data_IF_258599996624
#
_entry.id   IF_258599996624
#
_cell.length_a   1.000
_cell.length_b   1.000
_cell.length_c   1.000
_cell.angle_alpha   90.00
_cell.angle_beta   90.00
_cell.angle_gamma   90.00
#
_symmetry.space_group_name_H-M   'P 1'
#
loop_
_entity.id
_entity.type
_entity.pdbx_description
1 polymer ?
#
# COMPACT_ATOMS: atom_id res chain seq x y z
N UNK A 1 -22.88 14.83 -40.77
CA UNK A 1 -23.23 13.69 -39.69
C UNK A 1 -22.31 14.15 -38.45
N UNK A 2 -22.80 14.25 -37.36
CA UNK A 2 -21.74 13.46 -36.13
C UNK A 2 -21.04 12.49 -36.31
N UNK A 3 -19.71 12.97 -36.14
CA UNK A 3 -18.44 11.73 -36.09
C UNK A 3 -19.03 10.63 -35.60
N UNK A 4 -18.82 9.64 -36.02
CA UNK A 4 -19.29 8.01 -35.52
C UNK A 4 -17.86 8.24 -34.43
N UNK A 5 -17.77 7.64 -32.96
CA UNK A 5 -16.78 7.91 -32.69
C UNK A 5 -16.55 6.54 -32.18
N UNK A 6 -15.32 5.99 -32.55
CA UNK A 6 -14.66 4.37 -31.48
C UNK A 6 -14.88 4.43 -30.36
N UNK A 7 -15.66 3.26 -29.85
CA UNK A 7 -14.92 3.19 -28.29
C UNK A 7 -13.84 2.85 -27.57
N UNK A 8 -13.96 4.29 -26.64
CA UNK A 8 -12.32 4.58 -26.29
C UNK A 8 -12.54 3.99 -24.66
N UNK A 9 -13.49 3.49 -23.77
CA UNK A 9 -13.54 2.74 -22.89
C UNK A 9 -13.42 1.28 -22.74
N UNK A 10 -13.43 0.84 -22.16
CA UNK A 10 -13.27 -0.51 -21.83
C UNK A 10 -14.96 -0.92 -21.18
N UNK A 11 -15.63 -0.43 -21.00
CA UNK A 11 -17.06 -0.60 -20.48
C UNK A 11 -17.74 -0.12 -22.34
N UNK A 12 -17.17 0.71 -22.92
CA UNK A 12 -18.04 1.43 -24.55
C UNK A 12 -17.13 0.19 -25.25
N UNK A 13 -16.72 -0.76 -25.41
CA UNK A 13 -15.80 -1.99 -25.80
C UNK A 13 -16.50 -3.11 -26.03
N UNK A 14 -17.06 -3.32 -24.62
CA UNK A 14 -17.63 -4.36 -24.15
C UNK A 14 -19.41 -4.45 -24.92
N UNK A 15 -19.87 -2.88 -24.50
CA UNK A 15 -21.05 -2.84 -24.97
C UNK A 15 -21.29 -3.08 -26.16
N UNK A 16 -20.46 -2.02 -27.11
CA UNK A 16 -20.27 -2.38 -28.85
C UNK A 16 -20.38 -3.69 -29.35
N UNK A 17 -19.50 -4.15 -28.32
CA UNK A 17 -19.10 -5.89 -28.94
C UNK A 17 -20.60 -6.77 -28.92
N UNK A 18 -20.94 -6.41 -27.65
CA UNK A 18 -22.54 -6.64 -27.14
C UNK A 18 -23.68 -6.56 -28.39
N UNK A 19 -23.80 -5.42 -28.69
CA UNK A 19 -24.86 -4.87 -29.59
C UNK A 19 -24.26 -5.75 -31.01
N UNK A 20 -23.12 -5.39 -31.53
CA UNK A 20 -22.80 -6.36 -32.72
C UNK A 20 -23.57 -7.27 -32.60
N UNK A 21 -23.14 -8.53 -31.50
CA UNK A 21 -23.14 -9.90 -31.29
C UNK A 21 -24.95 -9.91 -31.58
N UNK A 22 -25.68 -9.13 -30.34
CA UNK A 22 -27.01 -9.35 -30.06
C UNK A 22 -28.14 -8.70 -32.03
N UNK A 23 -27.21 -7.82 -32.44
CA UNK A 23 -27.91 -7.51 -33.84
C UNK A 23 -27.59 -8.66 -34.76
N UNK A 24 -26.27 -9.67 -34.87
CA UNK A 24 -26.45 -10.39 -35.68
C UNK A 24 -27.21 -11.80 -35.51
N UNK A 25 -27.51 -11.55 -34.26
CA UNK A 25 -28.60 -13.03 -33.99
C UNK A 25 -30.54 -12.59 -34.46
N UNK A 26 -30.20 -11.45 -34.40
CA UNK A 26 -31.97 -10.88 -34.54
C UNK A 26 -31.69 -10.67 -36.56
N UNK A 27 -30.71 -10.56 -36.68
CA UNK A 27 -30.56 -10.54 -38.27
C UNK A 27 -31.00 -12.17 -39.30
N UNK A 28 -31.73 -12.01 -40.04
CA UNK A 28 -32.36 -13.30 -41.58
C UNK A 28 -30.23 -14.04 -41.78
N UNK A 29 -30.13 -14.85 -41.71
CA UNK A 29 -28.80 -15.42 -42.23
C UNK A 29 -28.70 -14.75 -43.43
N UNK A 30 -29.43 -14.89 -44.55
CA UNK A 30 -28.94 -13.63 -45.92
C UNK A 30 -28.76 -12.33 -45.70
N UNK A 31 -28.87 -11.71 -44.45
CA UNK A 31 -28.71 -10.76 -44.50
C UNK A 31 -27.34 -9.86 -43.25
N UNK A 32 -27.05 -11.02 -42.69
CA UNK A 32 -25.72 -11.12 -41.70
C UNK A 32 -24.38 -10.61 -42.98
N UNK A 33 -24.49 -9.34 -42.17
CA UNK A 33 -23.30 -8.79 -42.61
C UNK A 33 -21.63 -9.43 -42.27
N UNK A 34 -21.60 -10.00 -40.94
CA UNK A 34 -20.50 -10.62 -40.25
C UNK A 34 -20.70 -12.43 -40.42
N UNK A 35 -19.64 -12.76 -40.78
CA UNK A 35 -19.55 -14.34 -40.28
C UNK A 35 -19.73 -14.86 -39.12
N UNK A 36 -20.43 -15.87 -39.29
CA UNK A 36 -20.54 -16.80 -37.96
C UNK A 36 -19.13 -17.37 -37.38
N UNK A 37 -18.26 -17.51 -38.05
CA UNK A 37 -16.62 -17.74 -37.01
C UNK A 37 -16.48 -16.59 -36.55
N UNK A 38 -16.80 -15.64 -36.84
CA UNK A 38 -16.31 -13.99 -36.19
C UNK A 38 -16.84 -13.63 -34.93
N UNK A 39 -18.79 -13.75 -35.08
CA UNK A 39 -19.55 -13.73 -33.81
C UNK A 39 -19.46 -14.66 -32.92
N UNK A 40 -19.20 -16.51 -33.33
CA UNK A 40 -18.94 -17.51 -32.28
C UNK A 40 -17.26 -17.23 -31.66
N UNK A 41 -16.49 -16.39 -32.03
CA UNK A 41 -15.34 -15.97 -31.42
C UNK A 41 -15.71 -14.49 -30.34
N UNK A 42 -16.73 -13.48 -31.57
CA UNK A 42 -16.96 -12.59 -30.27
C UNK A 42 -17.47 -12.91 -29.28
N UNK A 43 -18.52 -13.67 -29.31
CA UNK A 43 -19.01 -14.17 -27.78
C UNK A 43 -17.88 -14.76 -26.83
N UNK A 44 -17.21 -15.45 -27.28
CA UNK A 44 -16.22 -15.94 -26.18
C UNK A 44 -15.24 -15.10 -25.85
N UNK A 45 -14.91 -14.12 -26.62
CA UNK A 45 -14.25 -12.69 -26.44
C UNK A 45 -14.52 -11.91 -25.39
N UNK A 46 -16.10 -11.44 -25.45
CA UNK A 46 -16.90 -10.22 -24.44
C UNK A 46 -17.22 -11.15 -23.41
N UNK A 47 -16.87 -12.06 -23.33
CA UNK A 47 -17.18 -12.85 -21.85
C UNK A 47 -16.11 -12.80 -20.92
N UNK A 48 -15.39 -12.71 -21.40
CA UNK A 48 -13.87 -13.18 -21.10
C UNK A 48 -13.23 -11.54 -20.97
N UNK A 49 -13.63 -10.62 -21.59
CA UNK A 49 -13.53 -9.30 -21.48
C UNK A 49 -13.95 -8.72 -20.41
N UNK A 50 -15.05 -9.01 -20.15
CA UNK A 50 -16.19 -8.53 -19.16
C UNK A 50 -15.16 -8.96 -17.81
N UNK A 51 -15.17 -10.58 -17.59
CA UNK A 51 -14.68 -10.95 -17.04
C UNK A 51 -13.20 -10.38 -16.20
N UNK A 52 -12.59 -10.08 -16.98
CA UNK A 52 -11.62 -9.05 -16.49
C UNK A 52 -11.67 -8.29 -16.04
N UNK A 53 -12.30 -7.37 -17.28
CA UNK A 53 -12.49 -5.89 -16.40
C UNK A 53 -12.99 -6.14 -14.96
N UNK A 54 -14.29 -6.84 -14.87
CA UNK A 54 -14.77 -6.56 -13.29
C UNK A 54 -13.64 -7.34 -12.55
N UNK A 55 -12.87 -7.92 -12.45
CA UNK A 55 -11.34 -8.42 -11.63
C UNK A 55 -10.54 -7.29 -11.62
N UNK A 56 -10.07 -6.46 -12.89
CA UNK A 56 -9.59 -4.99 -12.61
C UNK A 56 -10.01 -4.22 -11.64
N UNK A 57 -11.34 -3.87 -12.12
CA UNK A 57 -12.12 -3.06 -11.10
C UNK A 57 -12.03 -3.24 -9.77
N UNK A 58 -12.09 -4.70 -9.41
CA UNK A 58 -12.61 -5.20 -8.27
C UNK A 58 -11.21 -5.10 -7.26
N UNK A 59 -9.83 -5.54 -8.22
CA UNK A 59 -8.54 -5.37 -7.87
C UNK A 59 -8.16 -4.10 -7.49
N UNK A 60 -8.33 -2.93 -8.22
CA UNK A 60 -7.84 -2.13 -8.15
C UNK A 60 -8.77 -1.13 -6.49
N UNK A 61 -9.83 -1.30 -6.45
CA UNK A 61 -10.59 -0.83 -5.30
C UNK A 61 -9.97 -1.16 -4.27
N UNK A 62 -9.91 -2.21 -4.09
CA UNK A 62 -8.96 -3.28 -2.68
C UNK A 62 -7.43 -2.71 -2.59
N UNK A 63 -6.89 -2.48 -3.90
CA UNK A 63 -5.69 -1.80 -3.79
C UNK A 63 -5.74 -0.21 -3.32
N UNK A 64 -6.32 0.32 -3.46
CA UNK A 64 -7.26 2.08 -3.28
C UNK A 64 -7.18 1.47 -1.71
N UNK A 65 -8.14 1.02 -1.18
CA UNK A 65 -8.51 0.56 0.09
C UNK A 65 -7.47 0.84 1.23
N UNK A 66 -6.98 -0.47 0.22
CA UNK A 66 -5.58 -0.75 1.67
C UNK A 66 -4.38 0.02 1.52
N UNK A 67 -4.26 0.60 0.59
CA UNK A 67 -3.15 1.50 0.57
C UNK A 67 -3.73 2.80 1.30
N UNK A 68 -4.77 3.35 1.61
CA UNK A 68 -5.33 4.17 2.24
C UNK A 68 -4.98 3.76 3.81
N UNK A 69 -5.38 2.75 4.64
CA UNK A 69 -4.86 2.27 5.86
C UNK A 69 -3.44 2.12 5.84
N UNK A 70 -2.70 1.45 4.82
CA UNK A 70 -1.34 1.23 5.30
C UNK A 70 -0.64 2.94 4.96
N UNK A 71 -0.70 3.87 4.27
CA UNK A 71 -0.46 5.36 4.61
C UNK A 71 -0.64 5.65 5.93
N UNK A 72 -1.69 5.45 6.96
CA UNK A 72 -2.24 5.76 8.04
C UNK A 72 -1.16 4.99 9.36
N UNK A 73 -1.16 3.68 8.75
CA UNK A 73 -0.16 2.84 9.59
C UNK A 73 1.26 3.37 9.53
N UNK A 74 2.49 3.58 8.32
CA UNK A 74 3.27 4.27 7.79
C UNK A 74 3.58 5.67 9.03
N UNK A 75 2.81 6.27 8.46
CA UNK A 75 2.09 7.82 9.25
C UNK A 75 2.70 7.95 10.85
N UNK A 76 2.15 6.65 11.46
CA UNK A 76 1.83 6.50 12.71
C UNK A 76 2.94 6.08 13.20
N UNK A 77 4.10 4.81 12.47
CA UNK A 77 4.69 4.14 12.89
C UNK A 77 5.97 5.23 12.62
N UNK A 78 6.53 6.12 11.83
CA UNK A 78 7.29 7.11 11.76
C UNK A 78 7.52 8.68 12.64
N UNK A 79 5.85 8.65 13.16
CA UNK A 79 5.67 9.08 14.05
C UNK A 79 6.24 8.94 15.49
N UNK A 80 5.94 8.02 15.94
CA UNK A 80 6.24 7.11 16.90
C UNK A 80 7.44 6.55 17.29
N UNK A 81 8.51 5.76 16.45
CA UNK A 81 9.61 6.01 16.12
C UNK A 81 10.56 7.02 16.62
N UNK A 82 10.36 8.41 15.53
CA UNK A 82 10.82 9.72 15.88
C UNK A 82 10.82 10.07 16.90
N UNK A 83 9.27 9.68 17.54
CA UNK A 83 9.46 10.68 18.90
C UNK A 83 10.15 9.74 19.97
N UNK A 84 9.91 8.78 19.22
CA UNK A 84 10.83 7.65 21.11
C UNK A 84 11.99 8.19 20.99
N UNK A 85 12.74 8.58 19.86
CA UNK A 85 14.10 8.12 19.65
C UNK A 85 14.39 9.97 20.07
N UNK A 86 13.85 10.48 19.72
CA UNK A 86 13.69 12.15 20.55
C UNK A 86 13.33 12.12 21.63
N UNK A 87 13.05 11.61 22.61
CA UNK A 87 12.88 11.25 23.72
C UNK A 87 13.76 10.46 24.32
N UNK A 88 14.47 9.29 23.91
CA UNK A 88 15.76 8.74 24.03
C UNK A 88 16.99 9.91 24.32
N UNK A 89 16.70 10.86 22.90
CA UNK A 89 18.45 11.81 23.38
C UNK A 89 17.64 12.96 24.36
N UNK A 90 16.74 13.20 24.53
CA UNK A 90 16.19 14.32 25.16
C UNK A 90 16.67 13.70 26.99
N UNK A 91 16.30 12.50 27.30
CA UNK A 91 16.69 11.97 28.39
C UNK A 91 18.65 11.78 28.72
N UNK A 92 19.05 11.49 26.99
CA UNK A 92 20.91 11.67 27.01
C UNK A 92 21.25 12.70 27.98
N UNK A 93 20.40 14.00 27.05
CA UNK A 93 21.40 15.74 27.57
C UNK A 93 20.68 15.89 28.75
N UNK A 94 19.56 15.04 29.32
CA UNK A 94 19.42 15.58 30.97
C UNK A 94 19.89 14.89 31.70
N UNK A 95 20.79 13.87 31.44
CA UNK A 95 21.59 12.68 31.98
C UNK A 95 21.03 11.72 32.70
N UNK A 96 19.68 11.24 32.01
CA UNK A 96 18.82 10.42 32.82
C UNK A 96 18.89 9.31 32.63
N UNK A 97 19.51 9.25 30.94
CA UNK A 97 19.86 7.89 30.29
C UNK A 97 21.28 8.31 30.14
N UNK A 98 22.22 7.34 30.53
CA UNK A 98 24.02 7.45 30.04
C UNK A 98 23.84 7.13 28.68
N UNK A 99 24.51 8.14 27.63
CA UNK A 99 24.88 8.23 26.44
C UNK A 99 25.85 6.60 25.88
N UNK A 100 26.50 6.08 26.65
CA UNK A 100 26.86 4.86 26.24
C UNK A 100 25.94 3.67 26.54
N UNK A 101 24.69 3.92 26.49
CA UNK A 101 23.44 3.16 26.36
C UNK A 101 23.32 3.22 24.71
N UNK A 102 23.07 4.28 24.11
CA UNK A 102 23.16 4.27 22.67
C UNK A 102 23.45 2.99 21.68
N UNK A 103 24.53 2.75 22.16
CA UNK A 103 25.15 1.47 21.51
C UNK A 103 23.86 0.10 21.66
N UNK A 104 23.25 0.58 22.81
CA UNK A 104 21.99 -0.75 22.78
C UNK A 104 20.51 -0.49 21.72
N UNK A 105 20.61 0.46 21.08
CA UNK A 105 19.85 1.00 19.72
C UNK A 105 20.58 1.17 18.42
N UNK A 106 21.90 0.88 18.54
CA UNK A 106 22.64 1.16 17.23
C UNK A 106 22.67 3.10 16.85
N UNK A 107 22.57 3.80 17.82
CA UNK A 107 22.40 5.09 18.13
C UNK A 107 23.69 6.30 18.49
N UNK A 108 24.92 4.93 18.78
CA UNK A 108 26.16 5.91 19.18
C UNK A 108 26.25 7.11 18.36
N UNK A 109 26.81 6.71 17.34
CA UNK A 109 27.83 7.46 16.13
C UNK A 109 26.61 8.50 15.64
N UNK A 110 24.86 8.58 16.00
CA UNK A 110 23.91 9.57 15.51
C UNK A 110 23.62 11.15 15.70
N UNK A 111 25.32 11.23 16.27
CA UNK A 111 25.15 13.04 17.34
C UNK A 111 24.35 13.60 17.44
N UNK A 112 23.24 12.35 18.31
CA UNK A 112 21.99 12.72 18.47
C UNK A 112 21.08 13.60 17.66
N UNK A 113 21.04 12.99 16.45
CA UNK A 113 20.01 12.56 15.37
C UNK A 113 19.33 12.07 15.16
N UNK A 114 17.77 12.20 14.77
CA UNK A 114 16.99 11.66 14.45
C UNK A 114 17.14 10.61 13.44
N UNK A 115 17.56 8.93 13.13
CA UNK A 115 18.23 8.50 12.03
C UNK A 115 16.77 8.97 10.91
N UNK A 116 17.17 8.14 9.57
CA UNK A 116 16.44 8.57 8.32
C UNK A 116 15.31 7.58 8.76
N UNK A 117 14.38 8.00 8.43
CA UNK A 117 12.88 7.34 8.72
C UNK A 117 12.27 7.35 7.23
N UNK A 118 12.84 8.14 6.33
CA UNK A 118 12.15 8.14 4.93
C UNK A 118 11.46 6.95 4.39
N UNK A 119 11.85 5.87 3.88
CA UNK A 119 11.75 4.31 3.28
C UNK A 119 11.40 3.59 4.25
N UNK A 120 10.46 2.32 4.01
CA UNK A 120 9.25 1.81 4.44
C UNK A 120 10.94 0.84 5.54
N UNK A 121 11.44 0.35 4.89
CA UNK A 121 12.61 -0.25 5.04
C UNK A 121 13.69 -0.07 6.06
N UNK A 122 13.97 1.22 5.91
CA UNK A 122 14.57 2.02 7.08
C UNK A 122 13.59 1.99 8.30
N UNK A 123 12.28 2.24 8.05
CA UNK A 123 11.63 2.49 9.23
C UNK A 123 11.36 1.41 9.83
N UNK A 124 11.25 0.31 9.23
CA UNK A 124 11.66 -1.31 10.31
C UNK A 124 12.58 -1.37 10.62
N UNK A 125 13.53 -1.13 10.04
CA UNK A 125 15.35 -1.59 10.45
C UNK A 125 15.18 -0.65 11.85
N UNK A 126 15.06 0.81 11.77
CA UNK A 126 15.22 0.84 12.98
C UNK A 126 13.91 0.90 13.70
N UNK A 127 12.54 0.84 13.59
CA UNK A 127 11.98 0.00 14.61
C UNK A 127 12.36 -0.95 15.19
N UNK A 128 12.84 -1.86 14.67
CA UNK A 128 12.86 -3.25 15.72
C UNK A 128 14.48 -2.81 16.56
N UNK A 129 15.44 -1.94 15.25
CA UNK A 129 16.52 -1.25 16.54
C UNK A 129 16.23 -0.81 18.03
N UNK A 130 14.79 0.13 17.81
CA UNK A 130 14.43 0.37 19.03
C UNK A 130 14.01 0.00 19.94
N UNK A 131 13.24 -1.03 19.17
CA UNK A 131 12.33 -2.07 20.36
C UNK A 131 13.53 -2.61 21.10
N UNK A 132 14.25 -3.14 20.57
CA UNK A 132 14.97 -4.63 20.77
C UNK A 132 15.88 -3.99 22.06
N UNK A 133 16.85 -2.37 21.61
CA UNK A 133 17.45 -1.40 22.60
C UNK A 133 16.72 -1.55 24.08
N UNK A 134 15.33 -0.90 23.74
CA UNK A 134 14.86 -0.16 24.75
C UNK A 134 14.25 -1.29 25.89
N UNK A 135 14.32 -2.82 25.02
CA UNK A 135 13.91 -4.30 25.88
C UNK A 135 15.23 -4.61 26.57
N UNK A 136 16.48 -4.19 25.88
CA UNK A 136 17.62 -4.70 26.73
C UNK A 136 17.98 -3.58 27.99
N UNK A 137 17.87 -2.16 27.67
CA UNK A 137 17.98 -1.26 28.44
C UNK A 137 17.26 -1.89 29.57
N UNK A 138 15.64 -2.15 29.41
CA UNK A 138 14.85 -2.41 30.53
C UNK A 138 15.61 -3.69 31.50
N UNK A 139 15.92 -4.64 30.59
CA UNK A 139 16.25 -6.13 31.30
C UNK A 139 17.45 -5.71 32.21
N UNK A 140 18.32 -4.61 31.99
CA UNK A 140 19.44 -4.57 32.67
C UNK A 140 18.95 -3.34 33.90
N UNK A 141 17.70 -3.28 34.16
CA UNK A 141 17.36 -2.22 35.19
C UNK A 141 17.44 -0.70 34.69
N UNK A 142 17.31 -0.40 33.95
CA UNK A 142 17.06 1.02 33.38
C UNK A 142 15.64 0.93 33.32
N UNK A 143 15.09 2.35 33.72
CA UNK A 143 13.54 3.11 33.88
C UNK A 143 13.19 3.28 32.39
N UNK A 144 11.91 2.42 32.22
CA UNK A 144 11.30 2.72 31.07
C UNK A 144 11.16 4.16 30.23
N UNK A 145 11.06 4.55 28.78
CA UNK A 145 10.51 5.40 28.66
C UNK A 145 9.05 5.43 28.64
N UNK A 146 8.25 6.50 29.01
CA UNK A 146 6.76 6.03 29.06
C UNK A 146 6.13 7.01 28.41
N UNK A 147 6.56 7.91 27.47
CA UNK A 147 6.47 9.21 26.44
C UNK A 147 7.21 9.57 25.19
N UNK A 148 6.62 8.22 23.97
CA UNK A 148 5.84 7.16 23.90
C UNK A 148 6.46 5.98 24.66
N UNK A 149 5.65 5.42 25.23
CA UNK A 149 5.72 3.92 25.79
C UNK A 149 6.16 3.31 24.14
N UNK A 150 7.30 2.36 24.98
CA UNK A 150 7.48 1.14 23.85
C UNK A 150 6.84 0.99 23.45
N UNK A 151 5.43 0.50 23.88
CA UNK A 151 4.32 -0.48 23.61
C UNK A 151 3.64 0.15 22.23
N UNK A 152 3.80 1.46 22.42
CA UNK A 152 2.90 2.25 20.99
C UNK A 152 4.13 2.11 19.97
N UNK A 153 5.16 1.77 19.71
CA UNK A 153 5.98 1.18 18.70
C UNK A 153 6.20 0.27 18.26
N UNK A 154 5.68 -1.03 19.24
CA UNK A 154 5.52 -2.49 19.20
C UNK A 154 3.63 -2.86 18.25
N UNK A 155 2.98 -1.95 18.53
CA UNK A 155 1.84 -1.92 18.00
C UNK A 155 1.31 -1.75 16.55
N UNK A 156 2.71 -0.93 16.03
CA UNK A 156 2.43 -1.01 14.56
C UNK A 156 3.09 -1.33 13.48
#
# INVERSE_FOLDING_TARGET
>A
MPYRRLPNTDTARIKALKTAIDKCSETDFNDVVVSMKTIHRAKSVVGRFERMCMLYKQTFERQVRANKSFQRQIRNARMYVSHFVQVLYLSVIRNEIKEENLILYGLENSELLVPDLSTNELLLEWGDKIIEGEEKRVSVGGVPIYNPTIAKVKVM
#
